data_IF_472780022528
#
_entry.id   IF_472780022528
#
_cell.length_a   1.000
_cell.length_b   1.000
_cell.length_c   1.000
_cell.angle_alpha   90.00
_cell.angle_beta   90.00
_cell.angle_gamma   90.00
#
_symmetry.space_group_name_H-M   'P 1'
#
loop_
_entity.id
_entity.type
_entity.pdbx_description
1 polymer ?
#
# COMPACT_ATOMS: atom_id res chain seq x y z
N UNK A 1 -24.40 11.57 12.62
CA UNK A 1 -22.73 11.48 12.53
C UNK A 1 -22.63 12.02 10.86
N UNK A 2 -22.27 13.09 10.55
CA UNK A 2 -22.15 13.49 8.67
C UNK A 2 -20.15 12.61 8.42
N UNK A 3 -20.91 11.95 7.20
CA UNK A 3 -19.86 11.12 6.98
C UNK A 3 -18.66 12.28 6.39
N UNK A 4 -17.51 11.87 6.62
CA UNK A 4 -16.29 12.94 6.12
C UNK A 4 -16.38 12.82 4.47
N UNK A 5 -16.70 13.70 4.22
CA UNK A 5 -16.49 13.99 2.39
C UNK A 5 -14.83 13.72 2.08
N UNK A 6 -14.56 13.06 1.03
CA UNK A 6 -12.83 12.62 0.46
C UNK A 6 -12.82 12.45 -0.85
N UNK A 7 -12.26 13.33 -1.49
CA UNK A 7 -11.56 13.36 -3.11
C UNK A 7 -11.49 12.08 -3.41
N UNK A 8 -12.26 11.42 -4.31
CA UNK A 8 -12.15 10.00 -5.48
C UNK A 8 -11.41 10.76 -6.47
N UNK A 9 -10.34 9.93 -7.03
CA UNK A 9 -9.40 10.37 -7.56
C UNK A 9 -9.43 9.43 -9.30
N UNK A 10 -9.62 9.53 -10.40
CA UNK A 10 -10.21 8.81 -11.77
C UNK A 10 -9.14 7.34 -11.72
N UNK A 11 -9.55 6.66 -11.80
CA UNK A 11 -9.58 5.40 -11.97
C UNK A 11 -8.19 5.22 -12.12
N UNK A 12 -7.46 5.72 -13.43
CA UNK A 12 -6.06 5.60 -13.77
C UNK A 12 -5.37 6.56 -13.05
N UNK A 13 -5.32 7.17 -12.36
CA UNK A 13 -4.44 8.01 -11.04
C UNK A 13 -4.38 6.89 -9.55
N UNK A 14 -5.39 6.79 -9.68
CA UNK A 14 -5.46 5.66 -8.50
C UNK A 14 -4.72 4.29 -8.93
N UNK A 15 -4.53 3.88 -9.79
CA UNK A 15 -3.73 2.60 -9.87
C UNK A 15 -2.33 2.96 -11.10
N UNK A 16 -2.23 3.95 -11.11
CA UNK A 16 -0.50 4.80 -11.44
C UNK A 16 -0.02 4.84 -9.42
N UNK A 17 -0.96 5.34 -8.74
CA UNK A 17 -0.39 5.69 -7.34
C UNK A 17 0.29 4.29 -6.97
N UNK A 18 -0.83 3.45 -7.24
CA UNK A 18 -0.08 1.85 -7.09
C UNK A 18 1.24 1.39 -7.49
N UNK A 19 0.93 1.51 -9.06
CA UNK A 19 2.40 1.31 -9.79
C UNK A 19 3.55 2.01 -9.42
N UNK A 20 3.04 3.56 -8.58
CA UNK A 20 4.48 4.23 -8.27
C UNK A 20 4.87 3.76 -7.10
N UNK A 21 3.80 3.25 -6.05
CA UNK A 21 4.47 2.94 -4.82
C UNK A 21 5.19 1.53 -5.24
N UNK A 22 4.23 0.50 -6.03
CA UNK A 22 5.03 -0.97 -5.99
C UNK A 22 6.71 -0.65 -6.58
N UNK A 23 6.28 0.24 -7.74
CA UNK A 23 8.14 0.52 -8.33
C UNK A 23 8.46 1.57 -7.16
N UNK A 24 8.64 2.02 -6.37
CA UNK A 24 9.95 2.15 -5.44
C UNK A 24 9.57 1.23 -4.21
N UNK A 25 8.77 0.60 -3.85
CA UNK A 25 9.22 -0.59 -3.13
C UNK A 25 10.14 -1.98 -4.24
N UNK A 26 9.74 -2.24 -5.86
CA UNK A 26 11.08 -2.58 -6.52
C UNK A 26 12.37 -2.30 -6.81
N UNK A 27 12.40 -0.64 -6.66
CA UNK A 27 13.87 -0.02 -6.64
C UNK A 27 14.66 -0.46 -5.22
N UNK A 28 14.09 -0.12 -4.30
CA UNK A 28 14.70 -0.14 -2.90
C UNK A 28 15.10 -1.85 -2.72
N UNK A 29 13.94 -2.24 -3.16
CA UNK A 29 14.19 -4.07 -3.05
C UNK A 29 15.28 -4.83 -4.00
N UNK A 30 15.14 -4.60 -4.84
CA UNK A 30 16.34 -4.90 -6.15
C UNK A 30 16.89 -4.30 -6.65
N UNK A 31 17.11 -3.19 -6.74
CA UNK A 31 18.38 -2.56 -6.93
C UNK A 31 19.22 -2.15 -6.63
N UNK A 32 18.59 -0.71 -5.70
CA UNK A 32 19.72 -0.27 -4.32
C UNK A 32 19.33 -0.64 -2.89
N UNK A 33 20.27 -0.61 -2.21
CA UNK A 33 19.93 -0.79 -0.48
C UNK A 33 19.59 0.61 -0.32
N UNK A 34 18.28 0.56 0.74
CA UNK A 34 17.72 1.74 1.31
C UNK A 34 18.89 2.60 2.04
N UNK A 35 18.61 3.22 2.38
CA UNK A 35 19.65 4.42 3.28
C UNK A 35 19.72 3.36 4.65
N UNK A 36 20.85 3.38 5.13
CA UNK A 36 21.29 3.27 6.51
C UNK A 36 20.51 3.84 7.45
N UNK A 37 19.93 3.41 8.86
CA UNK A 37 19.95 4.52 10.21
C UNK A 37 20.53 5.46 10.62
N UNK A 38 20.40 6.26 11.27
CA UNK A 38 21.56 7.28 12.27
C UNK A 38 22.27 5.99 12.80
N UNK A 39 21.34 4.96 13.61
CA UNK A 39 21.47 3.74 14.19
C UNK A 39 21.08 2.33 13.99
N UNK A 40 21.90 1.86 13.12
CA UNK A 40 21.75 0.69 12.75
C UNK A 40 21.18 -0.29 13.96
N UNK A 41 19.98 -1.02 13.49
CA UNK A 41 19.88 -2.12 14.02
C UNK A 41 19.43 -3.17 13.21
N UNK A 42 19.79 -4.66 13.60
CA UNK A 42 19.17 -5.76 13.23
C UNK A 42 17.59 -5.86 12.15
N UNK A 43 16.74 -4.87 12.86
CA UNK A 43 15.50 -4.93 12.66
C UNK A 43 15.20 -3.52 11.22
N UNK A 44 15.95 -2.84 11.30
CA UNK A 44 16.05 -1.79 10.16
C UNK A 44 15.15 -2.26 8.57
N UNK A 45 15.57 -2.70 8.23
CA UNK A 45 15.11 -3.70 6.85
C UNK A 45 13.83 -3.93 7.02
N UNK A 46 13.15 -4.79 8.55
CA UNK A 46 12.44 -5.26 8.41
C UNK A 46 11.16 -4.24 9.41
N UNK A 47 11.49 -2.79 9.55
CA UNK A 47 10.96 -1.98 9.35
C UNK A 47 10.45 -1.09 8.04
N UNK A 48 11.63 -1.08 7.14
CA UNK A 48 11.34 -0.80 6.04
C UNK A 48 10.03 -1.53 5.27
N UNK A 49 10.58 -2.33 5.36
CA UNK A 49 9.26 -3.41 4.70
C UNK A 49 8.15 -3.61 5.11
N UNK A 50 7.59 -3.57 6.71
CA UNK A 50 6.44 -3.19 7.31
C UNK A 50 5.78 -1.70 6.69
N UNK A 51 6.69 -1.08 7.06
CA UNK A 51 5.78 0.45 6.55
C UNK A 51 5.62 0.73 4.70
N UNK A 52 6.48 0.14 4.27
CA UNK A 52 6.40 0.11 2.75
C UNK A 52 5.06 -0.92 2.47
N UNK A 53 4.38 -1.94 2.81
CA UNK A 53 3.71 -2.62 2.61
C UNK A 53 2.66 -2.62 3.53
N UNK A 54 2.49 -1.81 4.37
CA UNK A 54 1.54 -1.09 5.01
C UNK A 54 0.92 0.22 4.13
N UNK A 55 1.85 0.88 3.96
CA UNK A 55 1.86 1.85 2.85
C UNK A 55 1.13 1.29 1.25
N UNK A 56 1.79 0.57 1.02
CA UNK A 56 1.04 -0.62 -0.44
C UNK A 56 -0.04 -0.87 -0.23
N UNK A 57 -0.69 -1.73 0.71
CA UNK A 57 -1.89 -1.90 1.34
C UNK A 57 -3.15 -0.78 1.46
N UNK A 58 -2.59 0.63 1.51
CA UNK A 58 -3.60 1.68 1.97
C UNK A 58 -3.94 2.21 0.14
N UNK A 59 -2.69 2.11 -0.52
CA UNK A 59 -2.82 2.78 -1.76
C UNK A 59 -3.90 1.56 -2.59
N UNK A 60 -3.57 0.50 -2.74
CA UNK A 60 -4.38 -0.93 -3.28
C UNK A 60 -6.03 -0.35 -2.83
N UNK A 61 -6.53 -0.27 -1.16
CA UNK A 61 -7.11 -0.51 -0.91
C UNK A 61 -7.83 0.92 -1.44
N UNK A 62 -7.10 1.83 -1.47
CA UNK A 62 -8.08 3.50 -2.09
C UNK A 62 -8.01 3.41 -3.66
N UNK A 63 -7.33 2.81 -4.62
CA UNK A 63 -7.41 2.24 -5.71
C UNK A 63 -9.01 1.28 -6.00
N UNK A 64 -8.99 0.32 -5.26
CA UNK A 64 -10.37 -0.70 -4.79
C UNK A 64 -11.07 -0.12 -4.33
N UNK A 65 -11.26 1.19 -3.87
CA UNK A 65 -12.96 1.99 -3.45
C UNK A 65 -13.96 1.92 -3.90
N UNK A 66 -14.22 1.39 -5.25
CA UNK A 66 -15.49 1.23 -6.20
C UNK A 66 -15.99 -0.03 -6.23
N UNK A 67 -15.21 -1.38 -5.43
CA UNK A 67 -15.88 -2.59 -5.12
C UNK A 67 -15.71 -2.35 -2.69
N UNK A 68 -16.51 -1.44 -2.55
CA UNK A 68 -16.94 -1.41 -1.45
C UNK A 68 -17.97 -2.06 -1.20
N UNK A 69 -19.04 -2.55 -1.92
CA UNK A 69 -19.93 -3.03 -1.68
C UNK A 69 -19.74 -4.55 -1.38
N UNK A 70 -18.09 -5.13 -1.76
CA UNK A 70 -17.82 -6.27 -1.40
C UNK A 70 -16.65 -6.46 -0.52
N UNK A 71 -17.15 -5.79 0.67
CA UNK A 71 -16.02 -5.90 1.61
C UNK A 71 -14.72 -6.90 1.71
N UNK A 72 -15.47 -8.10 1.87
CA UNK A 72 -14.44 -9.67 2.07
C UNK A 72 -14.44 -9.72 1.15
N UNK A 73 -14.19 -9.55 -0.43
CA UNK A 73 -13.50 -9.48 -1.91
C UNK A 73 -12.67 -8.54 -1.87
N UNK A 74 -13.23 -7.43 -1.20
CA UNK A 74 -11.61 -5.95 -1.62
C UNK A 74 -10.64 -6.39 -0.40
N UNK A 75 -11.24 -6.88 0.99
CA UNK A 75 -9.92 -7.43 1.96
C UNK A 75 -9.12 -8.12 1.14
N UNK A 76 -9.40 -9.60 0.60
CA UNK A 76 -8.47 -10.57 -0.07
C UNK A 76 -7.91 -10.12 -1.21
N UNK A 77 -8.72 -9.14 -1.88
CA UNK A 77 -7.67 -8.08 -2.98
C UNK A 77 -6.31 -7.70 -2.75
N UNK A 78 -6.76 -6.63 -1.86
CA UNK A 78 -5.36 -5.70 -0.77
C UNK A 78 -4.82 -6.66 -0.07
N UNK A 79 -5.27 -7.36 0.40
CA UNK A 79 -3.96 -8.32 1.51
C UNK A 79 -3.38 -9.17 0.45
N UNK A 80 -3.97 -9.68 -0.12
CA UNK A 80 -3.82 -10.84 -1.39
C UNK A 80 -2.93 -10.56 -2.61
N UNK A 81 -3.34 -9.46 -2.50
CA UNK A 81 -2.60 -8.19 -3.93
C UNK A 81 -0.90 -7.99 -3.10
N UNK A 82 -1.00 -7.43 -1.89
CA UNK A 82 0.14 -7.30 -1.43
C UNK A 82 1.04 -8.25 -0.77
N UNK A 83 0.56 -9.63 -0.08
CA UNK A 83 1.18 -10.76 0.03
C UNK A 83 1.45 -11.07 -1.37
N UNK A 84 1.41 -11.19 -2.15
CA UNK A 84 1.66 -11.94 -3.78
C UNK A 84 2.52 -11.01 -4.11
N UNK A 85 2.46 -9.47 -4.23
CA UNK A 85 3.55 -8.93 -4.74
C UNK A 85 4.78 -9.07 -4.30
N UNK A 86 4.79 -9.15 -2.33
CA UNK A 86 6.12 -9.65 -1.31
C UNK A 86 6.59 -10.62 -1.75
N UNK A 87 5.93 -11.56 -1.99
CA UNK A 87 6.23 -12.90 -1.93
C UNK A 87 6.68 -13.33 -3.60
N UNK A 88 6.97 -12.64 -4.57
CA UNK A 88 7.54 -12.13 -5.70
C UNK A 88 8.38 -11.58 -5.69
N UNK A 89 8.69 -10.27 -4.47
CA UNK A 89 9.90 -9.84 -4.64
C UNK A 89 11.14 -10.04 -3.91
N UNK A 90 10.82 -10.85 -2.82
CA UNK A 90 11.01 -11.76 -2.21
C UNK A 90 12.33 -13.49 -3.20
N UNK A 91 11.33 -13.84 -3.44
CA UNK A 91 12.33 -14.46 -4.95
C UNK A 91 12.82 -14.07 -5.85
N UNK A 92 12.58 -12.86 -6.31
CA UNK A 92 13.27 -12.52 -6.81
C UNK A 92 14.73 -11.85 -6.47
N UNK A 93 14.43 -11.92 -4.86
CA UNK A 93 15.54 -11.33 -4.50
C UNK A 93 16.59 -12.21 -3.93
N UNK A 94 16.02 -13.81 -3.94
CA UNK A 94 16.55 -15.00 -3.77
C UNK A 94 17.48 -15.12 -4.85
N UNK A 95 16.97 -14.95 -6.39
CA UNK A 95 17.65 -14.96 -6.99
C UNK A 95 18.55 -13.56 -7.90
N UNK A 96 18.65 -12.82 -6.74
CA UNK A 96 19.39 -11.60 -7.52
C UNK A 96 20.58 -11.73 -6.57
N UNK A 97 22.18 -11.77 -7.51
CA UNK A 97 23.32 -11.63 -6.73
C UNK A 97 23.55 -10.20 -5.17
N UNK A 98 23.94 -11.23 -4.42
CA UNK A 98 24.22 -9.90 -3.09
C UNK A 98 23.01 -9.62 -2.51
N UNK A 99 21.85 -10.21 -3.08
CA UNK A 99 20.66 -10.20 -1.97
C UNK A 99 19.78 -11.80 -1.71
N UNK A 100 19.38 -12.00 -0.80
CA UNK A 100 18.82 -13.56 -0.50
C UNK A 100 17.19 -13.34 0.12
N UNK A 101 16.90 -14.32 0.06
CA UNK A 101 15.35 -14.56 0.37
C UNK A 101 15.29 -14.62 1.55
N UNK A 102 14.61 -13.40 2.30
CA UNK A 102 13.97 -13.10 4.07
C UNK A 102 12.68 -13.86 4.30
N UNK A 103 12.84 -14.62 5.33
CA UNK A 103 11.75 -15.11 5.91
C UNK A 103 11.10 -14.14 6.89
N UNK A 104 11.97 -13.46 7.31
CA UNK A 104 11.23 -12.34 8.42
C UNK A 104 10.71 -10.95 7.59
N UNK A 105 11.37 -10.60 6.07
CA UNK A 105 10.84 -9.84 5.40
C UNK A 105 9.64 -9.99 4.46
N UNK A 106 8.88 -11.42 4.49
CA UNK A 106 7.90 -12.16 4.10
C UNK A 106 6.84 -11.68 5.26
N UNK A 107 7.61 -11.87 6.75
CA UNK A 107 6.60 -11.60 7.86
C UNK A 107 6.06 -10.19 8.33
N UNK A 108 7.72 -9.55 7.92
CA UNK A 108 7.44 -7.94 8.07
C UNK A 108 6.41 -7.39 6.79
N UNK A 109 6.29 -7.68 5.74
CA UNK A 109 5.26 -7.14 4.58
C UNK A 109 3.74 -8.10 5.25
N UNK A 110 3.93 -9.16 5.54
CA UNK A 110 2.75 -9.68 6.02
C UNK A 110 2.10 -8.80 7.00
N UNK A 111 2.83 -8.34 8.02
CA UNK A 111 2.00 -7.77 9.17
C UNK A 111 1.93 -5.98 8.59
N UNK A 112 2.46 -5.43 8.22
CA UNK A 112 1.98 -4.44 7.46
C UNK A 112 1.30 -4.17 6.63
N UNK A 113 1.13 -5.41 5.71
CA UNK A 113 -0.10 -5.04 4.78
C UNK A 113 -1.45 -5.64 5.60
N UNK A 114 -1.51 -6.01 7.02
CA UNK A 114 -2.66 -6.30 8.20
C UNK A 114 -2.58 -4.65 8.64
N UNK A 115 -2.01 -4.12 9.07
CA UNK A 115 -1.76 -3.33 9.60
C UNK A 115 -2.64 -1.66 8.50
N UNK A 116 -2.28 -1.88 7.48
CA UNK A 116 -2.61 -1.17 6.29
C UNK A 116 -4.30 -1.39 6.16
N UNK A 117 -4.78 -2.64 6.10
CA UNK A 117 -5.96 -3.00 6.20
C UNK A 117 -7.08 -2.72 7.28
N UNK A 118 -6.26 -2.43 8.37
CA UNK A 118 -6.73 -1.57 9.37
C UNK A 118 -7.90 -0.26 8.88
N UNK A 119 -7.52 -0.05 7.50
CA UNK A 119 -8.61 1.25 7.00
C UNK A 119 -9.84 1.34 6.73
N UNK A 120 -10.19 -0.12 6.30
CA UNK A 120 -11.33 -0.54 6.10
C UNK A 120 -12.55 -0.35 6.93
N UNK A 121 -12.34 -0.30 8.42
CA UNK A 121 -13.29 -0.02 9.59
C UNK A 121 -13.49 1.78 9.44
N UNK A 122 -12.41 2.75 9.17
CA UNK A 122 -12.15 3.82 9.00
C UNK A 122 -13.04 4.69 7.98
N UNK A 123 -12.63 3.90 6.81
CA UNK A 123 -13.30 4.05 5.76
C UNK A 123 -15.26 4.04 5.28
N UNK A 124 -15.16 3.46 6.31
CA UNK A 124 -16.58 3.34 6.26
C UNK A 124 -17.57 4.61 7.05
N UNK A 125 -16.73 5.71 7.55
CA UNK A 125 -17.06 7.26 8.06
C UNK A 125 -16.63 7.78 6.54
N UNK A 126 -16.37 7.46 5.93
CA UNK A 126 -16.03 8.00 4.45
C UNK A 126 -16.73 8.27 3.47
N UNK A 127 -17.32 9.67 3.01
CA UNK A 127 -18.24 9.78 1.47
C UNK A 127 -16.98 10.29 0.62
N UNK A 128 -16.92 9.29 -0.70
CA UNK A 128 -16.28 9.54 -1.55
C UNK A 128 -17.01 10.20 -2.42
N UNK A 129 -16.58 11.40 -2.52
CA UNK A 129 -16.90 12.43 -4.37
C UNK A 129 -15.80 12.66 -4.75
N UNK A 130 -16.59 12.62 -5.97
CA UNK A 130 -15.61 12.60 -7.13
C UNK A 130 -14.43 14.13 -6.96
N UNK A 131 -13.49 13.61 -7.88
CA UNK A 131 -12.09 15.37 -7.38
C UNK A 131 -12.58 16.15 -7.93
N UNK A 132 -13.15 16.09 -9.05
CA UNK A 132 -13.91 17.56 -9.62
C UNK A 132 -15.14 18.09 -9.34
N UNK A 133 -15.70 17.60 -8.80
CA UNK A 133 -16.95 17.84 -8.16
C UNK A 133 -16.25 18.64 -6.57
N UNK A 134 -15.87 17.79 -5.89
CA UNK A 134 -15.48 18.26 -4.98
C UNK A 134 -14.74 19.97 -4.95
N UNK A 135 -13.87 19.84 -6.08
CA UNK A 135 -13.01 21.00 -5.99
C UNK A 135 -14.23 22.04 -6.63
N UNK A 136 -15.10 21.91 -7.62
CA UNK A 136 -16.64 23.01 -8.04
C UNK A 136 -17.00 23.48 -6.61
N UNK A 137 -16.90 22.63 -5.59
CA UNK A 137 -18.19 22.80 -4.36
C UNK A 137 -17.21 23.84 -3.33
N UNK A 138 -15.89 23.61 -3.48
CA UNK A 138 -15.21 24.21 -2.27
C UNK A 138 -14.64 25.72 -3.21
N UNK A 139 -14.39 26.16 -4.48
CA UNK A 139 -14.51 27.59 -5.42
C UNK A 139 -16.07 28.02 -4.87
N UNK A 140 -16.69 27.18 -4.75
CA UNK A 140 -18.01 28.30 -4.92
C UNK A 140 -18.35 28.68 -3.42
N UNK A 141 -17.70 28.97 -2.59
CA UNK A 141 -17.61 29.10 -1.11
C UNK A 141 -16.67 30.38 -0.60
#
# INVERSE_FOLDING_TARGET
MDRVRFPLLPRSLRWLGVLGVAGVICYFSLVTVPPEPPSPTPFWDKRLHFAAYAGFALVLAYATANLREHPSRRVALVIGGALAFGAGIELLQGATPHRYFGWGDLLANALGAALGSLWFPVERRIRYVGARTLAAELAAR
#
